data_IF_381195313824
#
_entry.id   IF_381195313824
#
_cell.length_a   1.000
_cell.length_b   1.000
_cell.length_c   1.000
_cell.angle_alpha   90.00
_cell.angle_beta   90.00
_cell.angle_gamma   90.00
#
_symmetry.space_group_name_H-M   'P 1'
#
loop_
_entity.id
_entity.type
_entity.pdbx_description
1 polymer ?
#
# COMPACT_ATOMS: atom_id res chain seq x y z
N UNK A 1 9.80 66.68 14.22
CA UNK A 1 11.12 66.03 14.60
C UNK A 1 12.02 65.89 13.47
N UNK A 2 12.34 64.82 12.78
CA UNK A 2 12.93 64.10 11.90
C UNK A 2 13.26 65.72 10.55
N UNK A 3 12.32 66.15 10.47
CA UNK A 3 12.04 67.58 9.41
C UNK A 3 12.60 68.45 10.31
N UNK A 4 12.59 69.05 11.27
CA UNK A 4 13.18 70.47 12.38
C UNK A 4 14.66 69.70 12.37
N UNK A 5 14.92 68.83 12.37
CA UNK A 5 16.43 68.53 12.40
C UNK A 5 17.42 68.29 11.12
N UNK A 6 16.45 68.53 10.53
CA UNK A 6 16.92 68.63 8.61
C UNK A 6 17.00 69.55 8.01
N UNK A 7 16.30 70.62 8.80
CA UNK A 7 16.11 71.88 8.02
C UNK A 7 17.31 72.68 9.46
N UNK A 8 17.79 72.57 10.51
CA UNK A 8 18.46 72.89 11.43
C UNK A 8 20.19 72.98 10.77
N UNK A 9 20.14 71.64 9.46
CA UNK A 9 21.37 71.28 9.01
C UNK A 9 21.68 72.21 7.66
N UNK A 10 20.57 72.30 6.92
CA UNK A 10 20.64 73.05 5.88
C UNK A 10 21.95 74.08 5.59
N UNK A 11 21.46 75.12 6.56
CA UNK A 11 22.70 76.56 6.45
C UNK A 11 24.22 75.70 6.23
N UNK A 12 24.70 75.05 7.21
CA UNK A 12 25.47 74.18 7.44
C UNK A 12 26.29 73.33 6.01
N UNK A 13 24.95 72.70 4.74
CA UNK A 13 24.80 72.13 3.75
C UNK A 13 25.38 73.87 2.34
N UNK A 14 24.62 74.57 2.78
CA UNK A 14 25.02 75.71 2.32
C UNK A 14 26.49 76.58 2.27
N UNK A 15 26.94 76.20 3.25
CA UNK A 15 28.29 76.91 3.89
C UNK A 15 29.10 76.05 3.77
N UNK A 16 29.22 75.02 3.12
CA UNK A 16 29.60 73.87 2.73
C UNK A 16 30.08 74.01 1.09
N UNK A 17 28.75 74.19 0.65
CA UNK A 17 28.84 74.60 -0.71
C UNK A 17 29.18 76.01 -1.24
N UNK A 18 28.77 76.73 -0.47
CA UNK A 18 29.37 78.45 -0.65
C UNK A 18 30.94 78.66 -0.35
N UNK A 19 31.94 77.31 0.11
CA UNK A 19 33.43 77.30 0.06
C UNK A 19 33.72 77.02 -1.14
N UNK A 20 32.98 76.08 -1.48
CA UNK A 20 33.54 75.84 -3.06
C UNK A 20 34.29 76.85 -4.19
N UNK A 21 35.26 77.64 -3.58
CA UNK A 21 35.88 78.59 -4.65
C UNK A 21 36.16 77.68 -6.13
N UNK A 22 35.50 77.86 -6.92
CA UNK A 22 35.82 77.35 -8.34
C UNK A 22 36.94 78.78 -8.48
N UNK A 23 38.45 78.34 -8.60
CA UNK A 23 39.31 79.25 -9.48
C UNK A 23 38.64 79.10 -10.75
N UNK A 24 39.18 80.17 -11.18
CA UNK A 24 39.06 80.59 -12.48
C UNK A 24 40.33 80.00 -13.67
N UNK A 25 39.83 78.79 -14.39
CA UNK A 25 40.38 78.34 -15.16
C UNK A 25 41.92 78.78 -15.42
N UNK A 26 42.09 80.31 -15.91
CA UNK A 26 42.83 81.65 -16.61
C UNK A 26 43.28 82.02 -16.29
N UNK A 27 44.21 82.15 -14.62
CA UNK A 27 45.10 83.15 -14.20
C UNK A 27 46.18 82.29 -14.41
N UNK A 28 47.58 82.56 -15.24
CA UNK A 28 48.56 82.58 -14.93
C UNK A 28 49.28 81.90 -13.54
N UNK A 29 49.70 80.83 -13.27
CA UNK A 29 50.68 81.01 -12.44
C UNK A 29 51.53 81.64 -12.04
N UNK A 30 51.16 82.69 -11.35
CA UNK A 30 52.59 83.50 -10.36
C UNK A 30 53.79 82.73 -9.71
N UNK A 31 54.74 82.62 -10.36
CA UNK A 31 55.90 81.44 -9.74
C UNK A 31 56.13 81.67 -8.45
N UNK A 32 56.18 81.15 -7.68
CA UNK A 32 56.77 80.51 -6.23
C UNK A 32 56.11 79.95 -5.42
N UNK A 33 55.23 78.57 -5.36
CA UNK A 33 54.97 77.47 -4.52
C UNK A 33 55.33 76.20 -5.10
N UNK A 34 56.26 75.29 -4.85
CA UNK A 34 56.11 73.83 -4.58
C UNK A 34 55.19 73.29 -4.48
N UNK A 35 54.18 73.31 -4.47
CA UNK A 35 52.55 72.44 -4.14
C UNK A 35 52.38 71.81 -4.87
N UNK A 36 51.82 70.66 -4.94
CA UNK A 36 51.63 69.60 -5.31
C UNK A 36 49.66 70.09 -5.92
N UNK A 37 49.70 70.26 -7.49
CA UNK A 37 48.88 70.16 -8.18
C UNK A 37 47.28 69.71 -7.63
N UNK A 38 47.43 68.89 -6.78
CA UNK A 38 46.58 68.42 -6.04
C UNK A 38 45.81 69.24 -4.70
N UNK A 39 47.17 69.78 -3.98
CA UNK A 39 46.71 70.12 -2.94
C UNK A 39 45.97 71.76 -3.13
N UNK A 40 46.28 72.34 -4.38
CA UNK A 40 45.25 73.10 -4.85
C UNK A 40 43.69 73.45 -5.01
N UNK A 41 43.64 72.05 -5.86
CA UNK A 41 42.17 71.41 -6.12
C UNK A 41 41.35 71.03 -4.78
N UNK A 42 41.87 70.40 -4.12
CA UNK A 42 41.27 69.54 -3.00
C UNK A 42 41.85 69.62 -1.37
N UNK A 43 42.71 71.17 -1.48
CA UNK A 43 42.79 71.70 -0.10
C UNK A 43 44.27 71.09 0.23
N UNK A 44 44.74 71.05 1.49
CA UNK A 44 45.55 70.34 2.54
C UNK A 44 45.90 69.64 2.58
N UNK A 45 44.40 68.63 3.04
CA UNK A 45 44.09 67.98 3.40
C UNK A 45 43.56 66.46 2.02
N UNK A 46 43.44 67.14 0.62
CA UNK A 46 43.52 66.41 -0.37
C UNK A 46 43.82 64.78 -0.01
N UNK A 47 44.59 64.38 0.35
CA UNK A 47 44.92 62.35 0.36
C UNK A 47 43.65 62.14 1.70
N UNK A 48 43.77 62.85 2.80
CA UNK A 48 42.81 62.35 3.83
C UNK A 48 41.11 62.19 3.40
N UNK A 49 41.00 63.38 2.69
CA UNK A 49 39.43 63.23 1.94
C UNK A 49 39.48 62.45 1.02
N UNK A 50 40.47 61.75 0.04
CA UNK A 50 40.45 61.01 -0.71
C UNK A 50 40.49 59.49 0.11
N UNK A 51 41.53 59.23 1.24
CA UNK A 51 41.27 58.59 1.49
C UNK A 51 40.13 57.68 2.70
N UNK A 52 39.19 58.84 3.05
CA UNK A 52 37.90 59.18 3.55
C UNK A 52 36.92 58.65 2.71
N UNK A 53 37.12 59.26 1.39
CA UNK A 53 35.90 58.87 0.36
C UNK A 53 36.18 57.53 -0.16
N UNK A 54 37.64 57.08 -0.40
CA UNK A 54 37.72 55.70 -0.79
C UNK A 54 37.21 54.83 0.87
N UNK A 55 37.19 54.90 2.18
CA UNK A 55 36.89 54.30 3.34
C UNK A 55 35.20 54.23 3.11
N UNK A 56 34.71 55.12 2.84
CA UNK A 56 33.57 55.25 2.96
C UNK A 56 32.74 54.43 1.73
N UNK A 57 33.27 54.64 0.45
CA UNK A 57 32.97 54.13 -0.84
C UNK A 57 32.90 52.39 -1.00
N UNK A 58 34.24 51.87 -0.30
CA UNK A 58 34.33 50.41 -0.14
C UNK A 58 33.92 49.78 1.12
N UNK A 59 33.36 50.90 2.26
CA UNK A 59 33.12 50.18 3.32
C UNK A 59 31.60 49.58 3.26
N UNK A 60 30.90 50.78 2.80
CA UNK A 60 29.61 50.78 2.33
C UNK A 60 29.16 50.01 1.38
N UNK A 61 30.10 49.98 0.44
CA UNK A 61 29.85 49.36 -0.90
C UNK A 61 30.06 47.43 -0.29
N UNK A 62 31.04 47.13 0.44
CA UNK A 62 31.21 45.47 0.67
C UNK A 62 30.81 45.66 1.98
N UNK A 63 29.96 46.07 3.13
CA UNK A 63 29.77 45.66 4.06
C UNK A 63 28.24 44.75 3.68
N UNK A 64 27.79 45.15 2.79
CA UNK A 64 26.32 43.98 2.47
C UNK A 64 26.83 42.80 2.08
N UNK A 65 27.42 42.61 0.85
CA UNK A 65 28.50 41.27 0.58
C UNK A 65 28.71 40.25 1.90
N UNK A 66 29.59 41.04 2.45
CA UNK A 66 31.14 40.96 3.88
C UNK A 66 29.66 39.95 4.98
N UNK A 67 28.96 41.21 5.18
CA UNK A 67 27.67 40.81 6.03
C UNK A 67 26.78 39.80 5.70
N UNK A 68 26.21 39.25 4.41
CA UNK A 68 25.76 38.36 3.98
C UNK A 68 26.52 36.77 3.91
N UNK A 69 27.65 37.07 3.62
CA UNK A 69 28.95 35.50 3.60
C UNK A 69 29.20 35.00 4.82
N UNK A 70 29.35 36.33 5.74
CA UNK A 70 29.39 35.39 6.91
C UNK A 70 29.42 35.71 8.34
N UNK A 71 27.96 36.22 8.07
CA UNK A 71 26.98 37.01 8.83
C UNK A 71 25.54 35.93 8.92
N UNK A 72 25.43 36.17 8.07
CA UNK A 72 23.54 35.32 7.44
C UNK A 72 23.76 33.77 6.99
N UNK A 73 24.57 33.77 5.75
CA UNK A 73 25.18 32.57 5.14
C UNK A 73 26.25 31.67 5.46
N UNK A 74 25.93 31.12 6.74
CA UNK A 74 27.35 30.26 6.51
C UNK A 74 27.70 29.30 5.86
N UNK A 75 26.86 29.31 4.73
CA UNK A 75 27.28 28.81 3.44
C UNK A 75 27.54 29.91 2.11
N UNK A 76 28.52 28.97 1.45
CA UNK A 76 28.54 29.51 -0.29
C UNK A 76 27.50 29.81 -0.77
N UNK A 77 26.95 31.21 -1.67
CA UNK A 77 25.41 31.49 -1.91
C UNK A 77 26.21 30.68 -3.33
N UNK A 78 24.69 29.74 -3.71
CA UNK A 78 24.68 29.60 -5.75
C UNK A 78 24.77 30.50 -6.03
N UNK A 79 25.63 29.93 -7.55
CA UNK A 79 25.93 30.74 -8.69
C UNK A 79 24.53 31.85 -9.11
N UNK A 80 23.87 31.16 -9.37
CA UNK A 80 22.26 31.78 -9.77
C UNK A 80 22.05 33.47 -8.19
N UNK A 81 22.30 32.74 -6.91
CA UNK A 81 21.80 33.47 -5.85
C UNK A 81 22.69 34.88 -5.51
N UNK A 82 24.16 34.51 -5.96
CA UNK A 82 25.15 35.69 -5.56
C UNK A 82 25.07 36.29 -6.71
N UNK A 83 25.09 36.21 -8.07
CA UNK A 83 24.45 37.13 -9.50
C UNK A 83 23.06 37.74 -9.30
N UNK A 84 22.04 37.11 -8.49
CA UNK A 84 21.17 37.92 -8.10
C UNK A 84 21.18 39.25 -7.22
N UNK A 85 21.93 38.56 -5.75
CA UNK A 85 22.18 39.37 -4.83
C UNK A 85 22.96 40.83 -5.41
N UNK A 86 24.24 41.02 -6.57
CA UNK A 86 25.16 41.46 -6.75
C UNK A 86 24.23 42.48 -7.73
N UNK A 87 23.87 42.19 -8.46
CA UNK A 87 23.02 42.79 -9.33
C UNK A 87 21.95 43.69 -8.68
N UNK A 88 21.22 43.27 -7.77
CA UNK A 88 19.91 44.42 -7.01
C UNK A 88 20.63 44.96 -6.19
N UNK A 89 21.86 44.75 -6.02
CA UNK A 89 22.38 45.61 -4.74
C UNK A 89 23.29 46.64 -5.94
N UNK A 90 24.24 46.54 -6.88
CA UNK A 90 24.24 47.37 -7.94
C UNK A 90 23.11 48.44 -8.18
N UNK A 91 22.39 47.57 -8.48
CA UNK A 91 21.26 48.49 -8.76
C UNK A 91 20.00 49.29 -7.83
N UNK A 92 20.38 49.07 -6.68
CA UNK A 92 20.11 49.73 -5.32
C UNK A 92 21.34 50.71 -5.10
N UNK A 93 22.36 50.47 -5.26
CA UNK A 93 23.77 51.75 -5.17
C UNK A 93 23.25 52.91 -6.35
N UNK A 94 23.04 52.09 -7.28
CA UNK A 94 22.76 53.32 -8.50
C UNK A 94 21.40 54.11 -8.40
N UNK A 95 20.71 53.46 -8.07
CA UNK A 95 19.36 54.15 -7.81
C UNK A 95 20.07 55.30 -6.43
N UNK A 96 19.83 54.86 -5.11
CA UNK A 96 21.11 56.08 -4.09
C UNK A 96 21.68 57.07 -4.51
N UNK A 97 22.95 56.74 -5.49
CA UNK A 97 23.37 57.62 -5.99
C UNK A 97 22.77 58.77 -6.87
N UNK A 98 21.87 58.13 -7.96
CA UNK A 98 20.95 59.37 -8.43
C UNK A 98 20.31 60.02 -7.67
N UNK A 99 19.63 59.76 -6.32
CA UNK A 99 19.09 59.94 -5.67
C UNK A 99 19.62 61.30 -4.80
N UNK A 100 20.89 60.81 -4.67
CA UNK A 100 21.91 62.26 -3.85
C UNK A 100 22.23 62.95 -5.08
N UNK A 101 21.85 62.65 -6.08
CA UNK A 101 21.97 64.19 -7.33
C UNK A 101 23.70 64.03 -7.95
N UNK A 102 24.16 62.75 -8.42
CA UNK A 102 25.58 62.25 -8.52
C UNK A 102 25.29 62.47 -10.07
N UNK A 103 25.86 63.86 -10.49
CA UNK A 103 26.07 63.18 -12.44
C UNK A 103 27.19 62.64 -13.19
N UNK A 104 27.82 62.01 -12.51
CA UNK A 104 29.13 61.56 -12.60
C UNK A 104 28.76 59.98 -13.73
N UNK A 105 28.86 60.01 -15.02
CA UNK A 105 28.82 59.35 -15.79
C UNK A 105 29.65 58.12 -15.93
N UNK A 106 30.88 58.04 -14.78
CA UNK A 106 31.87 56.93 -14.94
C UNK A 106 31.46 56.38 -13.87
N UNK A 107 30.35 54.91 -13.51
CA UNK A 107 30.28 54.04 -12.86
C UNK A 107 31.07 53.01 -12.66
N UNK A 108 32.58 53.46 -13.03
CA UNK A 108 33.70 52.43 -12.93
C UNK A 108 34.17 51.48 -11.21
N UNK A 109 33.47 53.01 -10.05
CA UNK A 109 34.08 52.19 -9.12
C UNK A 109 32.73 51.17 -8.37
N UNK A 110 31.84 51.34 -9.07
CA UNK A 110 30.41 50.72 -9.07
C UNK A 110 30.65 49.08 -9.34
N UNK A 111 31.17 49.46 -10.89
CA UNK A 111 31.38 47.80 -11.33
C UNK A 111 32.80 47.57 -10.89
N UNK A 112 33.69 47.68 -10.00
CA UNK A 112 34.71 47.04 -9.43
C UNK A 112 34.29 46.18 -7.76
N UNK A 113 33.17 47.35 -7.52
CA UNK A 113 32.89 47.04 -5.69
C UNK A 113 31.96 45.48 -6.13
N UNK A 114 31.02 45.72 -7.23
CA UNK A 114 30.29 44.61 -7.39
C UNK A 114 31.09 43.21 -8.22
N UNK A 115 32.12 43.11 -9.11
CA UNK A 115 33.36 42.39 -9.38
C UNK A 115 33.38 41.84 -8.16
N UNK A 116 34.27 42.71 -7.17
CA UNK A 116 35.11 42.44 -5.75
C UNK A 116 33.76 41.27 -4.76
N UNK A 117 32.91 41.91 -4.85
CA UNK A 117 31.53 41.54 -3.90
C UNK A 117 31.06 40.35 -4.76
N UNK A 118 31.07 39.83 -5.88
CA UNK A 118 31.17 38.56 -6.76
C UNK A 118 31.88 37.71 -6.23
N UNK A 119 33.38 37.66 -6.60
CA UNK A 119 34.25 37.54 -6.26
C UNK A 119 34.73 36.55 -4.81
N UNK A 120 34.28 37.84 -3.96
CA UNK A 120 33.99 37.34 -2.49
C UNK A 120 33.00 36.45 -2.06
N UNK A 121 32.07 36.67 -2.65
CA UNK A 121 30.90 35.28 -2.29
C UNK A 121 31.12 34.17 -3.25
N UNK A 122 31.48 34.16 -4.58
CA UNK A 122 32.34 33.16 -4.97
C UNK A 122 33.75 32.04 -4.30
N UNK A 123 34.05 32.92 -3.51
CA UNK A 123 35.32 31.81 -3.35
C UNK A 123 34.92 30.56 -2.16
N UNK A 124 34.81 29.47 -2.76
CA UNK A 124 34.20 28.24 -1.56
C UNK A 124 33.23 27.70 -2.41
N UNK A 125 32.75 28.23 -3.57
CA UNK A 125 31.39 27.59 -3.74
C UNK A 125 31.19 26.93 -4.66
N UNK A 126 32.16 26.52 -5.91
CA UNK A 126 32.41 24.95 -5.74
C UNK A 126 31.84 23.82 -5.47
N UNK A 127 33.31 23.55 -4.12
CA UNK A 127 33.29 22.65 -3.55
C UNK A 127 31.94 22.35 -3.01
N UNK A 128 31.25 23.23 -2.15
CA UNK A 128 29.60 23.33 -1.71
C UNK A 128 28.88 22.88 -3.00
N UNK A 129 28.48 23.39 -4.07
CA UNK A 129 27.84 22.72 -5.24
C UNK A 129 28.06 21.85 -5.86
N UNK A 130 29.19 21.09 -6.02
CA UNK A 130 29.68 19.55 -5.83
C UNK A 130 29.04 18.46 -4.81
N UNK A 131 29.48 19.01 -3.69
CA UNK A 131 28.98 18.02 -2.82
C UNK A 131 27.35 18.23 -2.32
N UNK A 132 26.78 19.66 -2.56
CA UNK A 132 25.24 19.53 -2.91
C UNK A 132 24.45 18.07 -4.14
N UNK A 133 25.34 18.55 -5.09
CA UNK A 133 24.81 17.63 -6.36
C UNK A 133 24.90 16.39 -5.85
N UNK A 134 26.02 16.12 -5.25
CA UNK A 134 27.04 14.32 -5.24
C UNK A 134 25.55 14.05 -4.03
N UNK A 135 25.37 14.70 -3.07
CA UNK A 135 24.19 14.42 -2.51
C UNK A 135 22.79 14.52 -2.46
N UNK A 136 22.61 15.51 -3.93
CA UNK A 136 20.80 15.14 -4.33
C UNK A 136 21.00 14.05 -4.98
N UNK A 137 21.80 13.61 -5.79
CA UNK A 137 22.47 12.50 -7.00
C UNK A 137 22.62 10.90 -5.90
N UNK A 138 23.24 10.68 -4.81
CA UNK A 138 22.71 9.79 -3.39
C UNK A 138 21.60 9.53 -2.94
N UNK A 139 20.86 10.40 -2.89
CA UNK A 139 19.31 10.64 -2.37
C UNK A 139 18.83 10.04 -3.30
N UNK A 140 18.81 10.42 -4.86
CA UNK A 140 17.95 10.21 -5.67
C UNK A 140 17.89 8.75 -6.15
N UNK A 141 19.31 8.06 -6.37
CA UNK A 141 19.67 7.10 -5.85
C UNK A 141 19.49 6.19 -5.13
N UNK A 142 19.43 6.38 -3.99
CA UNK A 142 18.34 5.88 -2.61
C UNK A 142 16.64 5.44 -2.83
N UNK A 143 16.27 6.71 -3.34
CA UNK A 143 14.97 6.57 -3.48
C UNK A 143 14.65 5.79 -4.86
N UNK A 144 15.48 5.77 -6.24
CA UNK A 144 15.28 4.78 -6.94
C UNK A 144 15.28 3.28 -6.32
N UNK A 145 15.96 2.94 -6.06
CA UNK A 145 16.65 1.61 -5.40
C UNK A 145 15.72 0.92 -4.38
N UNK A 146 14.89 1.86 -3.41
CA UNK A 146 13.60 1.90 -2.59
C UNK A 146 12.29 1.67 -3.36
N UNK A 147 12.11 2.25 -4.39
CA UNK A 147 10.81 1.93 -5.57
C UNK A 147 11.00 0.98 -6.12
N UNK A 148 12.17 0.92 -6.43
CA UNK A 148 12.80 -0.65 -7.22
C UNK A 148 12.51 -2.47 -6.58
N UNK A 149 12.97 -1.72 -5.14
CA UNK A 149 12.48 -3.18 -4.13
C UNK A 149 10.98 -3.26 -3.42
N UNK A 150 9.95 -2.03 -3.63
CA UNK A 150 8.91 -1.60 -3.78
C UNK A 150 8.13 -2.41 -4.49
N UNK A 151 8.72 -2.33 -6.12
CA UNK A 151 7.68 -3.02 -6.96
C UNK A 151 8.34 -4.47 -7.05
N UNK A 152 9.39 -4.90 -6.47
CA UNK A 152 9.58 -6.30 -6.51
C UNK A 152 9.15 -6.69 -5.33
N UNK A 153 8.98 -6.53 -3.99
CA UNK A 153 7.97 -6.96 -3.16
C UNK A 153 6.56 -7.03 -3.58
N UNK A 154 5.76 -5.88 -4.22
CA UNK A 154 4.13 -5.97 -4.41
C UNK A 154 4.38 -7.26 -5.79
N UNK A 155 5.42 -6.98 -6.67
CA UNK A 155 5.17 -8.30 -7.86
C UNK A 155 5.15 -9.55 -7.04
N UNK A 156 6.17 -10.22 -5.73
CA UNK A 156 6.26 -11.03 -5.62
C UNK A 156 4.91 -11.27 -4.43
N UNK A 157 4.10 -10.73 -3.93
CA UNK A 157 2.86 -11.03 -3.15
C UNK A 157 1.92 -10.89 -4.27
N UNK A 158 1.91 -10.46 -5.33
CA UNK A 158 0.98 -10.66 -6.44
C UNK A 158 1.16 -12.21 -6.86
N UNK A 159 2.50 -12.89 -7.19
CA UNK A 159 2.89 -13.74 -7.04
C UNK A 159 2.06 -15.16 -6.27
N UNK A 160 2.66 -14.89 -4.94
CA UNK A 160 2.31 -15.52 -4.15
C UNK A 160 0.69 -15.60 -3.62
N UNK A 161 0.19 -14.55 -4.15
CA UNK A 161 -1.59 -14.43 -4.07
C UNK A 161 -1.96 -15.40 -5.37
N UNK A 162 -1.49 -15.41 -6.63
CA UNK A 162 -1.90 -15.89 -7.69
C UNK A 162 -1.51 -17.30 -7.37
N UNK A 163 -0.60 -17.85 -6.73
CA UNK A 163 0.41 -19.55 -6.66
C UNK A 163 -1.08 -19.83 -5.17
N UNK A 164 -1.39 -18.96 -4.31
CA UNK A 164 -2.43 -19.41 -2.99
C UNK A 164 -3.54 -19.54 -3.50
N UNK A 165 -3.84 -18.30 -4.69
CA UNK A 165 -5.33 -18.89 -5.78
C UNK A 165 -5.59 -20.05 -6.17
N UNK A 166 -4.15 -20.40 -6.93
CA UNK A 166 -4.25 -22.08 -7.77
C UNK A 166 -4.15 -23.00 -7.34
N UNK A 167 -3.48 -22.68 -5.60
CA UNK A 167 -3.47 -23.88 -5.05
C UNK A 167 -4.79 -24.16 -4.23
N UNK A 168 -5.39 -23.15 -3.90
CA UNK A 168 -6.72 -23.49 -3.37
C UNK A 168 -7.89 -23.92 -4.17
N UNK A 169 -7.58 -23.69 -5.34
CA UNK A 169 -8.36 -24.48 -6.22
C UNK A 169 -7.95 -25.91 -6.72
N UNK A 170 -6.91 -26.35 -6.74
CA UNK A 170 -6.24 -27.11 -7.23
C UNK A 170 -7.02 -28.29 -6.54
N UNK A 171 -6.55 -27.86 -4.18
CA UNK A 171 -7.38 -28.48 -3.72
C UNK A 171 -9.00 -28.68 -3.45
N UNK A 172 -9.99 -27.53 -3.67
CA UNK A 172 -10.92 -27.66 -4.02
C UNK A 172 -11.55 -28.97 -5.87
N UNK A 173 -10.59 -28.67 -6.48
CA UNK A 173 -11.24 -29.44 -7.30
C UNK A 173 -10.50 -31.03 -6.93
N UNK A 174 -8.96 -31.00 -6.25
CA UNK A 174 -8.94 -32.46 -5.49
C UNK A 174 -10.43 -33.10 -4.61
N UNK A 175 -10.47 -32.05 -3.81
CA UNK A 175 -11.92 -32.49 -3.09
C UNK A 175 -12.95 -32.80 -3.79
N UNK A 176 -12.98 -32.27 -4.77
CA UNK A 176 -14.33 -32.38 -5.25
C UNK A 176 -13.91 -33.82 -6.66
N UNK A 177 -12.96 -34.19 -6.89
CA UNK A 177 -12.57 -35.15 -7.68
C UNK A 177 -12.43 -36.32 -6.34
N UNK A 178 -12.25 -36.48 -5.55
CA UNK A 178 -12.12 -37.58 -4.21
C UNK A 178 -13.99 -37.63 -4.21
N UNK A 179 -14.78 -37.37 -3.60
CA UNK A 179 -15.87 -37.29 -3.53
C UNK A 179 -16.73 -37.89 -4.35
N UNK A 180 -16.52 -37.42 -5.65
CA UNK A 180 -16.86 -37.71 -7.14
C UNK A 180 -16.29 -39.47 -7.27
N UNK A 181 -15.12 -39.69 -6.73
CA UNK A 181 -14.50 -40.95 -6.69
C UNK A 181 -15.24 -42.15 -5.89
N UNK A 182 -15.64 -41.47 -4.26
CA UNK A 182 -16.18 -42.00 -3.32
C UNK A 182 -17.99 -42.40 -3.65
N UNK A 183 -18.35 -41.29 -4.43
CA UNK A 183 -19.66 -41.17 -4.68
C UNK A 183 -20.02 -42.50 -5.98
N UNK A 184 -19.09 -42.37 -6.62
CA UNK A 184 -18.92 -43.57 -7.71
C UNK A 184 -18.97 -45.11 -6.99
N UNK A 185 -18.09 -45.09 -5.92
CA UNK A 185 -17.63 -46.23 -5.44
C UNK A 185 -18.88 -46.96 -4.70
N UNK A 186 -19.64 -45.85 -3.96
CA UNK A 186 -20.75 -46.03 -3.14
C UNK A 186 -21.55 -46.82 -3.92
N UNK A 187 -22.39 -46.00 -5.10
CA UNK A 187 -22.68 -46.71 -6.19
C UNK A 187 -22.71 -48.05 -6.41
N UNK A 188 -21.27 -47.81 -7.15
CA UNK A 188 -21.06 -49.22 -7.13
C UNK A 188 -20.81 -50.81 -6.16
N UNK A 189 -20.93 -50.19 -5.00
CA UNK A 189 -21.25 -51.17 -3.32
C UNK A 189 -22.81 -51.46 -4.11
N UNK A 190 -23.57 -50.14 -3.85
CA UNK A 190 -24.66 -50.71 -4.15
C UNK A 190 -25.54 -51.45 -4.91
N UNK A 191 -24.97 -51.36 -6.30
CA UNK A 191 -25.38 -51.85 -7.69
C UNK A 191 -24.53 -53.80 -7.50
N UNK A 192 -23.56 -53.65 -6.75
CA UNK A 192 -23.51 -54.98 -6.35
C UNK A 192 -24.38 -55.42 -5.23
N UNK A 193 -23.94 -54.81 -4.31
CA UNK A 193 -25.39 -55.44 -3.52
C UNK A 193 -26.73 -55.35 -3.74
N UNK A 194 -26.99 -55.05 -4.63
CA UNK A 194 -28.31 -54.89 -5.32
C UNK A 194 -28.51 -56.92 -6.29
N UNK A 195 -27.36 -57.15 -6.89
CA UNK A 195 -26.94 -57.60 -7.98
C UNK A 195 -26.75 -59.02 -6.89
N UNK A 196 -26.21 -59.06 -5.76
CA UNK A 196 -26.61 -60.23 -4.73
C UNK A 196 -27.24 -60.49 -4.19
N UNK A 197 -28.33 -59.45 -3.97
CA UNK A 197 -29.78 -59.76 -3.37
C UNK A 197 -30.44 -60.37 -4.23
N UNK A 198 -30.50 -60.10 -6.09
CA UNK A 198 -31.18 -60.79 -7.06
C UNK A 198 -30.96 -62.23 -6.99
N UNK A 199 -29.25 -62.10 -6.90
CA UNK A 199 -29.05 -63.82 -6.79
C UNK A 199 -29.44 -64.98 -5.88
N UNK A 200 -29.84 -63.85 -4.64
CA UNK A 200 -29.65 -64.46 -3.47
C UNK A 200 -31.29 -64.60 -2.93
N UNK A 201 -31.85 -63.73 -4.08
CA UNK A 201 -33.10 -63.86 -3.61
C UNK A 201 -34.20 -64.90 -4.79
N UNK A 202 -33.45 -66.30 -4.85
CA UNK A 202 -33.42 -67.58 -5.20
C UNK A 202 -34.07 -68.22 -3.59
N UNK A 203 -34.59 -67.52 -3.18
CA UNK A 203 -35.20 -68.42 -1.90
C UNK A 203 -35.62 -69.77 -2.36
N UNK A 204 -34.28 -70.33 -1.39
CA UNK A 204 -34.24 -71.97 -1.33
C UNK A 204 -35.60 -72.53 -1.35
N UNK A 205 -36.52 -72.34 -1.83
CA UNK A 205 -37.99 -73.10 -1.51
C UNK A 205 -37.49 -73.99 -0.41
N UNK A 206 -38.21 -74.00 0.26
CA UNK A 206 -38.18 -75.50 1.49
C UNK A 206 -38.64 -76.38 0.80
N UNK A 207 -38.47 -77.11 0.31
CA UNK A 207 -39.57 -77.98 -0.46
C UNK A 207 -40.40 -78.44 0.42
N UNK A 208 -41.69 -77.72 0.42
CA UNK A 208 -42.45 -77.88 1.48
C UNK A 208 -43.35 -79.57 1.19
N UNK A 209 -42.78 -80.24 1.92
CA UNK A 209 -42.77 -81.68 1.96
C UNK A 209 -43.94 -81.92 2.80
N UNK A 210 -44.33 -83.72 2.58
CA UNK A 210 -45.32 -84.20 3.88
C UNK A 210 -44.78 -84.08 4.83
N UNK A 211 -43.43 -84.02 5.33
CA UNK A 211 -43.23 -83.74 6.89
C UNK A 211 -43.51 -82.20 7.71
N UNK A 212 -43.30 -80.99 6.29
CA UNK A 212 -43.44 -80.05 6.65
C UNK A 212 -45.07 -79.59 6.67
N UNK A 213 -45.61 -80.00 6.10
CA UNK A 213 -47.19 -80.12 6.25
C UNK A 213 -47.47 -81.49 7.38
N UNK A 214 -47.19 -82.10 8.22
CA UNK A 214 -47.82 -82.68 9.00
C UNK A 214 -47.17 -82.04 10.33
N UNK A 215 -45.93 -81.42 10.49
CA UNK A 215 -45.61 -80.86 11.80
C UNK A 215 -46.15 -79.71 11.70
N UNK A 216 -46.81 -79.02 10.58
CA UNK A 216 -47.53 -77.75 11.48
C UNK A 216 -48.68 -78.15 11.68
N UNK A 217 -49.20 -79.11 11.31
CA UNK A 217 -50.83 -79.97 12.14
C UNK A 217 -50.52 -80.32 13.16
N UNK A 218 -48.86 -80.31 13.46
CA UNK A 218 -48.67 -81.73 14.86
C UNK A 218 -48.92 -82.92 14.84
N UNK A 219 -48.82 -83.47 13.66
CA UNK A 219 -49.15 -85.18 13.20
C UNK A 219 -47.65 -85.77 12.94
N UNK A 220 -47.75 -86.71 14.06
CA UNK A 220 -46.63 -87.54 14.14
C UNK A 220 -46.64 -89.25 13.56
N UNK A 221 -46.23 -89.99 12.87
CA UNK A 221 -46.47 -91.33 12.40
C UNK A 221 -47.81 -91.49 11.22
N UNK A 222 -48.28 -92.65 11.24
CA UNK A 222 -49.27 -92.86 10.59
C UNK A 222 -50.74 -91.63 10.12
N UNK A 223 -50.27 -91.03 9.42
CA UNK A 223 -51.34 -90.07 8.95
C UNK A 223 -52.90 -90.49 8.65
N UNK A 224 -53.61 -90.43 9.39
CA UNK A 224 -55.29 -90.89 8.87
C UNK A 224 -55.93 -89.43 8.66
N UNK A 225 -57.04 -89.84 7.63
CA UNK A 225 -58.24 -88.89 7.37
C UNK A 225 -58.68 -87.90 8.08
N UNK A 226 -59.51 -89.02 9.68
CA UNK A 226 -59.99 -88.67 10.76
C UNK A 226 -59.32 -87.53 11.38
N UNK A 227 -57.99 -87.84 11.86
CA UNK A 227 -56.41 -87.32 12.42
C UNK A 227 -56.74 -85.84 12.23
N UNK A 228 -56.24 -85.75 10.41
CA UNK A 228 -56.47 -84.44 9.96
C UNK A 228 -57.01 -83.51 10.08
N UNK A 229 -58.63 -83.99 9.70
CA UNK A 229 -59.76 -83.25 10.55
C UNK A 229 -60.00 -82.79 11.46
N UNK A 230 -59.32 -83.89 12.56
CA UNK A 230 -59.70 -83.34 13.90
C UNK A 230 -58.91 -82.04 14.64
N UNK A 231 -57.05 -82.31 13.95
CA UNK A 231 -56.09 -81.54 14.30
C UNK A 231 -56.49 -80.14 13.80
N UNK A 232 -57.12 -79.89 12.51
CA UNK A 232 -57.53 -78.95 11.68
C UNK A 232 -58.85 -78.25 12.81
N UNK A 233 -59.73 -78.98 13.18
CA UNK A 233 -60.41 -77.64 13.52
C UNK A 233 -60.14 -77.56 14.98
N UNK A 234 -59.15 -78.42 16.08
CA UNK A 234 -58.66 -77.80 16.98
C UNK A 234 -57.82 -76.72 17.18
N UNK A 235 -56.71 -76.25 16.01
CA UNK A 235 -55.81 -75.38 15.50
C UNK A 235 -56.59 -74.40 14.74
N UNK A 236 -57.71 -75.20 13.94
CA UNK A 236 -58.48 -73.47 13.94
C UNK A 236 -59.22 -72.48 14.75
N UNK A 237 -59.86 -73.26 16.10
CA UNK A 237 -60.52 -72.84 17.11
C UNK A 237 -59.28 -72.13 18.01
N UNK A 238 -58.28 -72.56 18.06
CA UNK A 238 -56.99 -71.54 18.81
C UNK A 238 -56.32 -70.48 17.98
N UNK A 239 -56.55 -70.61 16.70
CA UNK A 239 -55.66 -69.54 16.00
C UNK A 239 -56.70 -68.51 14.80
N UNK A 240 -57.91 -69.08 15.40
CA UNK A 240 -59.32 -68.11 14.81
C UNK A 240 -58.80 -66.22 15.24
N UNK A 241 -58.62 -66.29 13.87
CA UNK A 241 -58.44 -64.23 13.90
C UNK A 241 -59.37 -63.85 14.73
N UNK A 242 -60.42 -63.73 15.13
CA UNK A 242 -61.93 -63.64 15.82
C UNK A 242 -62.03 -63.93 17.48
N UNK A 243 -61.01 -64.94 17.61
CA UNK A 243 -60.74 -65.44 18.47
C UNK A 243 -59.10 -65.03 19.68
N UNK A 244 -58.61 -64.60 18.59
CA UNK A 244 -57.86 -63.41 19.24
C UNK A 244 -57.21 -62.20 18.75
N UNK A 245 -58.61 -61.23 18.73
CA UNK A 245 -58.56 -60.38 18.38
C UNK A 245 -58.30 -59.53 19.80
N UNK A 246 -58.97 -59.50 20.63
CA UNK A 246 -58.60 -59.21 21.60
C UNK A 246 -57.76 -59.48 22.20
N UNK A 247 -56.68 -59.84 22.02
CA UNK A 247 -55.34 -60.09 22.65
C UNK A 247 -53.96 -58.94 22.30
N UNK A 248 -54.13 -58.17 20.95
CA UNK A 248 -54.02 -57.45 20.78
C UNK A 248 -52.81 -57.73 19.16
N UNK A 249 -52.60 -56.36 18.56
CA UNK A 249 -51.98 -56.75 17.01
C UNK A 249 -50.56 -57.53 16.90
N UNK A 250 -50.02 -57.58 17.35
CA UNK A 250 -48.28 -58.57 17.34
C UNK A 250 -49.08 -60.08 17.09
N UNK A 251 -50.37 -59.93 18.04
CA UNK A 251 -51.08 -61.37 18.29
C UNK A 251 -52.09 -62.06 17.07
N UNK A 252 -52.04 -60.94 17.12
CA UNK A 252 -53.24 -61.16 15.76
C UNK A 252 -52.27 -61.73 14.43
N UNK A 253 -51.47 -60.23 14.23
CA UNK A 253 -50.62 -61.00 12.94
C UNK A 253 -49.64 -62.65 13.37
N UNK A 254 -49.80 -62.82 14.18
CA UNK A 254 -48.84 -64.30 14.74
C UNK A 254 -49.95 -65.72 14.12
N UNK A 255 -50.97 -65.41 14.97
CA UNK A 255 -51.92 -65.82 14.56
C UNK A 255 -52.56 -66.30 13.23
N UNK A 256 -52.67 -64.94 12.35
CA UNK A 256 -53.12 -64.62 10.72
C UNK A 256 -51.89 -65.96 10.32
N UNK A 257 -50.67 -65.49 10.52
CA UNK A 257 -49.90 -66.35 9.61
C UNK A 257 -49.63 -67.83 9.83
N UNK A 258 -49.94 -67.75 11.29
CA UNK A 258 -50.44 -69.56 11.25
C UNK A 258 -51.54 -70.03 11.21
N UNK A 259 -52.51 -69.44 11.09
CA UNK A 259 -53.44 -69.76 10.54
C UNK A 259 -53.63 -70.16 9.08
N UNK A 260 -52.87 -69.03 8.36
CA UNK A 260 -52.48 -69.60 7.01
C UNK A 260 -51.59 -70.99 6.43
N UNK A 261 -50.72 -71.11 7.09
CA UNK A 261 -50.11 -72.50 7.32
C UNK A 261 -50.93 -73.35 7.75
N UNK A 262 -51.70 -73.35 8.47
CA UNK A 262 -52.81 -74.51 8.76
C UNK A 262 -53.55 -74.87 7.99
N UNK A 263 -54.26 -74.03 7.11
CA UNK A 263 -54.59 -74.13 6.10
C UNK A 263 -54.76 -74.73 4.70
N UNK A 264 -53.06 -74.15 4.72
CA UNK A 264 -52.06 -74.64 3.11
C UNK A 264 -51.46 -76.13 3.76
N UNK A 265 -51.54 -76.22 4.80
CA UNK A 265 -51.14 -77.50 5.54
C UNK A 265 -52.68 -78.52 5.09
N UNK A 266 -53.90 -78.29 5.65
CA UNK A 266 -54.69 -78.84 5.36
C UNK A 266 -55.16 -79.31 3.99
N UNK A 267 -55.35 -78.13 3.03
CA UNK A 267 -55.58 -78.74 1.53
C UNK A 267 -54.57 -79.13 0.92
N UNK A 268 -53.63 -78.99 1.87
CA UNK A 268 -51.99 -80.35 0.83
C UNK A 268 -52.54 -81.46 1.60
N UNK A 269 -52.87 -82.19 2.31
CA UNK A 269 -53.73 -83.56 2.74
C UNK A 269 -54.90 -83.82 2.31
N UNK A 270 -55.89 -82.72 2.34
CA UNK A 270 -57.11 -83.09 1.33
C UNK A 270 -56.94 -83.42 -0.14
N UNK A 271 -56.00 -82.76 -0.91
CA UNK A 271 -55.66 -82.91 -2.47
C UNK A 271 -55.29 -84.30 -1.94
N UNK A 272 -54.15 -85.03 -1.22
CA UNK A 272 -53.00 -86.04 -1.36
C UNK A 272 -54.28 -86.97 -0.77
N UNK A 273 -55.18 -87.21 -0.14
CA UNK A 273 -56.04 -88.04 0.60
C UNK A 273 -57.09 -88.28 0.14
N UNK A 274 -57.67 -87.02 0.07
CA UNK A 274 -59.21 -86.95 -0.82
C UNK A 274 -60.11 -86.86 0.53
N UNK A 275 -59.66 -86.20 0.95
CA UNK A 275 -60.21 -85.73 2.54
C UNK A 275 -61.81 -85.04 2.74
#
# INVERSE_FOLDING_TARGET
>A
MLEDAFQSYLPVFQVIGNSIVIHDKWAKPSSGSSGSLMSDVFGEYWFITLLISALLTWGIGLAPPLITRFGILHHPMTKPGALVFVVVFWLFNVFLFTALGSTSRTHGALLLVAWASFAILRKGSRTYDEERKQKAEEEAKRNREREEHKRERERMERERAQWQQQAHKAREDARKAQEEADSQAEEARRRAGEQRRDRTGHDPQVRKDEHYYASVLGLTGRITRDDVRKKYRDLAVKYHPDRVNHLGDRLKETAEREMKAINEAFEYFKKKYGV
#
